data_IF_569164220741
#
_entry.id   IF_569164220741
#
_cell.length_a   1.000
_cell.length_b   1.000
_cell.length_c   1.000
_cell.angle_alpha   90.00
_cell.angle_beta   90.00
_cell.angle_gamma   90.00
#
_symmetry.space_group_name_H-M   'P 1'
#
loop_
_entity.id
_entity.type
_entity.pdbx_description
1 polymer ?
#
# COMPACT_ATOMS: atom_id res chain seq x y z
N UNK A 1 10.72 -3.96 -9.35
CA UNK A 1 10.16 -3.15 -7.67
C UNK A 1 10.24 -4.96 -7.00
N UNK A 2 10.91 -5.14 -6.36
CA UNK A 2 10.95 -6.41 -5.89
C UNK A 2 9.44 -6.16 -4.59
N UNK A 3 8.38 -7.62 -4.99
CA UNK A 3 6.94 -7.57 -4.45
C UNK A 3 7.18 -7.10 -2.95
N UNK A 4 8.13 -7.59 -1.98
CA UNK A 4 8.87 -7.28 -0.93
C UNK A 4 8.28 -5.57 -0.46
N UNK A 5 9.05 -5.00 -1.42
CA UNK A 5 9.12 -3.85 -1.38
C UNK A 5 7.50 -2.57 -1.58
N UNK A 6 7.29 -3.16 -2.03
CA UNK A 6 5.73 -3.17 -2.45
C UNK A 6 4.67 -2.99 -1.17
N UNK A 7 5.08 -4.48 -0.68
CA UNK A 7 3.90 -4.89 0.51
C UNK A 7 4.55 -3.72 1.74
N UNK A 8 6.04 -3.57 1.84
CA UNK A 8 6.54 -2.54 3.04
C UNK A 8 5.47 -1.04 2.99
N UNK A 9 5.98 -0.71 1.56
CA UNK A 9 5.32 0.39 1.45
C UNK A 9 3.91 0.47 1.58
N UNK A 10 3.36 -0.37 1.16
CA UNK A 10 1.66 -0.27 1.14
C UNK A 10 1.15 -0.41 2.26
N UNK A 11 2.02 -0.83 3.54
CA UNK A 11 1.64 -0.91 4.68
C UNK A 11 2.27 0.82 5.56
N UNK A 12 3.71 0.55 5.10
CA UNK A 12 4.27 1.56 6.45
C UNK A 12 3.75 3.03 6.10
N UNK A 13 2.97 3.19 4.66
CA UNK A 13 3.18 4.96 4.24
C UNK A 13 1.84 5.08 4.90
N UNK A 14 0.74 4.40 5.14
CA UNK A 14 -0.91 4.78 5.66
C UNK A 14 -0.05 4.63 7.63
N UNK A 15 -0.08 3.72 7.49
CA UNK A 15 0.42 3.47 9.21
C UNK A 15 1.41 4.88 9.36
N UNK A 16 2.32 5.39 8.80
CA UNK A 16 3.19 5.99 8.83
C UNK A 16 2.35 7.58 9.38
N UNK A 17 1.53 7.67 7.80
CA UNK A 17 0.64 9.26 7.75
C UNK A 17 -0.47 9.40 8.97
N UNK A 18 -0.77 8.34 9.39
CA UNK A 18 -1.87 8.24 10.59
C UNK A 18 -1.03 8.34 12.36
N UNK A 19 -0.27 8.04 12.47
CA UNK A 19 0.64 8.15 13.30
C UNK A 19 1.55 9.81 13.34
N UNK A 20 1.94 10.09 11.86
CA UNK A 20 2.17 11.88 11.69
C UNK A 20 1.26 12.86 12.21
N UNK A 21 0.11 11.69 11.58
CA UNK A 21 -1.36 12.49 12.12
C UNK A 21 -1.97 12.77 13.22
N UNK A 22 -1.71 11.96 13.64
CA UNK A 22 -2.11 11.64 15.37
C UNK A 22 -0.90 12.24 16.55
N UNK A 23 -0.21 11.86 16.78
CA UNK A 23 1.04 12.11 17.26
C UNK A 23 2.03 13.22 16.59
N UNK A 24 1.74 14.27 16.23
CA UNK A 24 2.74 15.38 15.51
C UNK A 24 2.90 16.43 16.93
N UNK A 25 1.82 16.55 18.01
CA UNK A 25 1.86 17.19 18.84
C UNK A 25 2.79 16.59 20.33
N UNK A 26 3.52 15.42 20.14
CA UNK A 26 4.14 14.62 20.76
C UNK A 26 4.96 13.72 20.48
N UNK A 27 6.06 14.62 20.19
CA UNK A 27 7.38 13.87 19.19
C UNK A 27 8.08 12.36 19.88
N UNK A 28 8.20 12.82 21.04
CA UNK A 28 8.66 11.50 22.21
C UNK A 28 7.79 10.12 21.45
N UNK A 29 6.27 10.27 21.44
CA UNK A 29 5.56 9.63 21.29
C UNK A 29 5.34 8.42 19.99
N UNK A 30 5.85 9.68 19.24
CA UNK A 30 6.45 9.54 17.64
C UNK A 30 7.22 8.87 17.10
N UNK A 31 8.45 8.61 17.75
CA UNK A 31 9.07 8.28 17.69
C UNK A 31 9.38 6.83 17.91
N UNK A 32 8.72 5.93 19.31
CA UNK A 32 8.36 5.40 19.45
C UNK A 32 7.04 4.45 18.53
N UNK A 33 6.25 5.34 17.97
CA UNK A 33 5.44 4.45 17.07
C UNK A 33 6.35 4.14 15.87
N UNK A 34 6.81 4.72 15.54
CA UNK A 34 8.11 4.62 14.21
C UNK A 34 8.72 3.48 14.29
N UNK A 35 9.31 3.63 15.54
CA UNK A 35 10.29 2.25 16.36
C UNK A 35 9.71 0.96 15.98
N UNK A 36 8.54 1.13 16.81
CA UNK A 36 7.83 0.03 16.76
C UNK A 36 7.33 -0.52 15.23
N UNK A 37 6.99 0.60 14.26
CA UNK A 37 6.63 0.65 12.87
C UNK A 37 7.29 -0.57 11.96
N UNK A 38 8.94 -0.15 11.96
CA UNK A 38 9.65 -0.50 11.69
C UNK A 38 10.34 -1.98 12.40
N UNK A 39 9.83 -1.87 13.52
CA UNK A 39 10.28 -3.35 14.05
C UNK A 39 9.08 -4.44 13.42
N UNK A 40 7.75 -3.97 13.37
CA UNK A 40 6.82 -4.90 13.10
C UNK A 40 6.80 -5.11 11.72
N UNK A 41 7.42 -4.03 10.50
CA UNK A 41 7.58 -4.37 9.12
C UNK A 41 8.85 -5.31 9.27
N UNK A 42 10.09 -5.45 9.78
CA UNK A 42 10.97 -5.47 10.25
C UNK A 42 10.74 -7.39 9.96
N UNK A 43 10.43 -7.58 11.30
CA UNK A 43 9.02 -9.17 11.29
C UNK A 43 8.65 -9.35 9.88
N UNK A 44 7.75 -8.87 9.60
CA UNK A 44 6.86 -9.29 8.47
C UNK A 44 7.92 -8.93 7.05
N UNK A 45 9.37 -8.82 7.04
CA UNK A 45 9.92 -9.18 5.93
C UNK A 45 10.73 -10.16 6.25
N UNK A 46 11.48 -10.38 7.88
CA UNK A 46 11.63 -11.48 7.82
C UNK A 46 10.80 -12.34 8.00
N UNK A 47 9.80 -13.15 8.15
CA UNK A 47 8.99 -14.13 7.88
C UNK A 47 8.25 -14.20 6.20
N UNK A 48 8.71 -13.26 5.54
CA UNK A 48 8.34 -13.18 4.00
C UNK A 48 7.23 -13.23 3.96
N UNK A 49 6.15 -12.89 5.11
CA UNK A 49 5.04 -12.20 4.71
C UNK A 49 4.63 -11.00 3.76
N UNK A 50 5.58 -10.13 3.87
CA UNK A 50 5.97 -9.05 3.36
C UNK A 50 5.57 -8.93 1.95
N UNK A 51 6.07 -10.20 1.25
CA UNK A 51 5.96 -10.75 -0.19
C UNK A 51 4.37 -10.75 -0.37
N UNK A 52 3.88 -11.97 0.37
CA UNK A 52 2.50 -12.18 0.02
C UNK A 52 1.70 -11.31 0.40
N UNK A 53 1.64 -10.38 1.11
CA UNK A 53 0.82 -9.12 0.89
C UNK A 53 1.02 -8.43 -0.17
N UNK A 54 2.59 -7.88 -0.55
CA UNK A 54 2.93 -7.29 -1.85
C UNK A 54 2.23 -8.18 -3.34
N UNK A 55 2.00 -8.84 -3.32
CA UNK A 55 1.72 -9.37 -4.35
C UNK A 55 0.32 -9.74 -4.27
N UNK A 56 -0.64 -10.41 -3.30
CA UNK A 56 -1.97 -9.70 -2.96
C UNK A 56 -2.33 -8.42 -3.55
N UNK A 57 -1.81 -7.38 -3.08
CA UNK A 57 -2.03 -5.82 -3.30
C UNK A 57 -1.47 -5.10 -5.02
N UNK A 58 -0.63 -6.00 -5.75
CA UNK A 58 -0.38 -5.89 -6.90
C UNK A 58 -1.30 -6.75 -7.39
N UNK A 59 -2.20 -7.81 -7.16
CA UNK A 59 -2.97 -8.13 -7.90
C UNK A 59 -4.49 -7.47 -8.13
N UNK A 60 -4.38 -7.03 -6.87
CA UNK A 60 -5.76 -6.19 -6.64
C UNK A 60 -5.45 -4.56 -7.89
N UNK A 61 -4.29 -4.36 -7.43
CA UNK A 61 -4.13 -3.13 -8.54
C UNK A 61 -4.40 -3.53 -10.21
N UNK A 62 -3.50 -4.56 -10.37
CA UNK A 62 -3.67 -4.96 -11.78
C UNK A 62 -4.89 -4.81 -12.07
N UNK A 63 -6.07 -5.67 -11.17
CA UNK A 63 -7.59 -5.80 -11.43
C UNK A 63 -7.96 -4.76 -11.74
N UNK A 64 -7.53 -3.71 -10.66
CA UNK A 64 -8.14 -2.37 -10.65
C UNK A 64 -7.63 -1.24 -11.89
N UNK A 65 -6.84 -2.01 -12.22
CA UNK A 65 -6.41 -1.23 -13.63
C UNK A 65 -6.70 -2.12 -14.73
N UNK A 66 -7.56 -3.18 -14.84
CA UNK A 66 -7.53 -3.72 -15.35
C UNK A 66 -9.62 -3.37 -16.19
N UNK A 67 -10.13 -3.21 -14.78
CA UNK A 67 -11.71 -3.02 -14.83
C UNK A 67 -11.52 -1.76 -15.48
N UNK A 68 -10.77 -0.40 -14.57
CA UNK A 68 -10.79 0.53 -15.59
C UNK A 68 -10.17 0.86 -17.08
N UNK A 69 -9.84 0.17 -17.42
CA UNK A 69 -9.72 -0.25 -19.35
C UNK A 69 -10.30 -0.90 -19.75
N UNK A 70 -11.69 -1.56 -19.11
CA UNK A 70 -12.38 -2.42 -19.38
C UNK A 70 -13.75 -1.49 -19.29
N UNK A 71 -13.84 -0.06 -18.66
CA UNK A 71 -15.06 0.76 -18.64
C UNK A 71 -14.51 1.13 -20.06
N UNK A 72 -15.84 0.79 -21.07
CA UNK A 72 -15.80 0.58 -22.88
C UNK A 72 -15.79 2.03 -22.67
N UNK A 73 -15.12 2.22 -23.85
CA UNK A 73 -15.26 3.76 -24.95
C UNK A 73 -17.00 3.27 -25.48
N UNK A 74 -17.47 4.41 -24.73
CA UNK A 74 -18.85 4.03 -25.15
C UNK A 74 -18.57 4.03 -26.68
N UNK A 75 -19.97 2.91 -27.20
CA UNK A 75 -20.70 2.80 -28.66
C UNK A 75 -20.27 4.14 -29.51
N UNK A 76 -19.49 4.56 -30.00
CA UNK A 76 -19.50 5.28 -30.92
C UNK A 76 -21.19 5.78 -31.43
N UNK A 77 -22.26 6.77 -31.69
CA UNK A 77 -23.37 6.97 -32.17
C UNK A 77 -23.58 6.43 -33.57
N UNK A 78 -23.69 5.16 -34.26
CA UNK A 78 -23.86 5.10 -35.18
C UNK A 78 -24.47 6.18 -36.21
N UNK A 79 -24.26 6.77 -37.35
CA UNK A 79 -25.28 7.73 -38.43
C UNK A 79 -24.34 7.46 -39.72
N UNK A 80 -24.56 7.17 -41.09
CA UNK A 80 -25.69 7.69 -41.04
C UNK A 80 -26.53 6.44 -41.79
#
# INVERSE_FOLDING_TARGET
MTPTIAGVLALALPLLLLGLLILRRNGAVFLFYAVLCAVGIGYLVTTGAADDIGTQILDLIGQATTEKAAEPAAPAPATP
#
